data_IF_416694598003
#
_entry.id   IF_416694598003
#
_cell.length_a   1.000
_cell.length_b   1.000
_cell.length_c   1.000
_cell.angle_alpha   90.00
_cell.angle_beta   90.00
_cell.angle_gamma   90.00
#
_symmetry.space_group_name_H-M   'P 1'
#
loop_
_entity.id
_entity.type
_entity.pdbx_description
1 polymer ?
#
# COMPACT_ATOMS: atom_id res chain seq x y z
N UNK A 1 -13.69 8.44 -37.81
CA UNK A 1 -13.08 8.36 -36.70
C UNK A 1 -12.56 6.79 -35.76
N UNK A 2 -11.67 6.65 -35.61
CA UNK A 2 -10.83 5.48 -34.62
C UNK A 2 -11.41 5.17 -33.46
N UNK A 3 -12.37 4.34 -33.47
CA UNK A 3 -13.08 3.87 -32.20
C UNK A 3 -11.31 3.87 -30.78
N UNK A 4 -11.77 4.67 -29.94
CA UNK A 4 -10.44 4.57 -28.98
C UNK A 4 -11.25 3.30 -28.25
N UNK A 5 -9.82 2.84 -27.94
CA UNK A 5 -9.25 1.44 -27.18
C UNK A 5 -9.66 1.74 -25.99
N UNK A 6 -10.49 0.41 -25.40
CA UNK A 6 -10.55 0.53 -23.88
C UNK A 6 -9.58 -0.52 -22.85
N UNK A 7 -9.51 0.31 -22.15
CA UNK A 7 -8.39 -0.11 -21.05
C UNK A 7 -9.24 -0.23 -19.54
N UNK A 8 -9.09 -1.69 -19.00
CA UNK A 8 -9.62 -2.07 -17.56
C UNK A 8 -8.77 -2.49 -17.07
N UNK A 9 -9.05 -0.69 -15.99
CA UNK A 9 -7.81 -1.24 -14.56
C UNK A 9 -7.88 -1.39 -13.10
N UNK A 10 -7.43 -2.23 -12.33
CA UNK A 10 -8.14 -2.93 -11.47
C UNK A 10 -7.32 -2.06 -10.89
N UNK A 11 -7.56 -1.83 -9.26
CA UNK A 11 -7.29 -1.35 -8.18
C UNK A 11 -7.44 0.24 -8.86
N UNK A 12 -8.11 1.02 -9.75
CA UNK A 12 -7.66 2.23 -9.99
C UNK A 12 -8.21 3.07 -8.69
N UNK A 13 -9.01 2.94 -7.85
CA UNK A 13 -9.29 3.85 -6.39
C UNK A 13 -7.87 3.75 -5.70
N UNK A 14 -7.07 3.24 -5.88
CA UNK A 14 -5.83 3.22 -4.96
C UNK A 14 -4.64 3.81 -5.99
N UNK A 15 -3.44 4.02 -5.23
CA UNK A 15 -2.30 4.88 -5.36
C UNK A 15 -1.68 4.72 -7.15
N UNK A 16 -1.61 3.23 -7.07
CA UNK A 16 -0.93 2.55 -8.07
C UNK A 16 -1.83 2.38 -9.60
N UNK A 17 -3.01 1.86 -9.10
CA UNK A 17 -4.00 2.08 -10.58
C UNK A 17 -4.63 3.25 -10.90
N UNK A 18 -4.85 4.49 -10.27
CA UNK A 18 -5.07 5.76 -10.28
C UNK A 18 -4.06 6.37 -10.85
N UNK A 19 -2.76 6.31 -10.56
CA UNK A 19 -1.75 7.09 -11.51
C UNK A 19 -2.11 6.63 -12.88
N UNK A 20 -2.26 4.57 -13.10
CA UNK A 20 -1.94 4.33 -14.13
C UNK A 20 -3.56 4.61 -15.13
N UNK A 21 -4.62 5.10 -14.64
CA UNK A 21 -6.13 5.63 -15.00
C UNK A 21 -5.72 6.77 -15.71
N UNK A 22 -5.34 7.87 -14.35
CA UNK A 22 -5.03 8.82 -15.28
C UNK A 22 -3.74 9.00 -16.13
N UNK A 23 -3.09 8.60 -16.30
CA UNK A 23 -1.88 8.42 -17.36
C UNK A 23 -2.59 8.01 -18.64
N UNK A 24 -3.36 7.02 -18.61
CA UNK A 24 -4.30 6.45 -19.84
C UNK A 24 -5.38 7.33 -20.48
N UNK A 25 -6.21 8.34 -19.53
CA UNK A 25 -7.18 8.81 -20.03
C UNK A 25 -6.21 10.17 -20.63
N UNK A 26 -5.20 10.74 -20.04
CA UNK A 26 -4.24 11.66 -20.88
C UNK A 26 -3.69 11.40 -22.44
N UNK A 27 -3.84 9.67 -22.23
CA UNK A 27 -3.06 9.38 -23.26
C UNK A 27 -4.01 9.01 -24.80
N UNK A 28 -5.06 9.52 -24.20
CA UNK A 28 -6.38 9.24 -25.36
C UNK A 28 -7.17 8.01 -25.39
N UNK A 29 -7.11 6.69 -24.32
CA UNK A 29 -7.43 5.96 -24.07
C UNK A 29 -8.87 5.99 -23.25
N UNK A 30 -9.70 4.99 -23.60
CA UNK A 30 -11.30 4.69 -22.66
C UNK A 30 -10.57 4.12 -21.31
N UNK A 31 -10.94 4.28 -20.39
CA UNK A 31 -10.65 3.96 -19.16
C UNK A 31 -11.64 3.16 -18.43
N UNK A 32 -11.21 1.84 -17.98
CA UNK A 32 -12.81 1.35 -17.15
C UNK A 32 -12.01 0.99 -15.95
N UNK A 33 -12.87 1.20 -15.03
CA UNK A 33 -12.22 0.65 -13.54
C UNK A 33 -13.39 0.04 -12.92
N UNK A 34 -12.81 -1.03 -12.14
CA UNK A 34 -13.68 -2.23 -10.99
C UNK A 34 -13.31 -1.42 -9.71
N UNK A 35 -14.49 -1.16 -8.89
CA UNK A 35 -14.58 -0.52 -7.75
C UNK A 35 -15.90 -1.06 -6.92
N UNK A 36 -15.75 -1.60 -5.76
CA UNK A 36 -16.43 -2.23 -4.58
C UNK A 36 -17.47 -0.97 -3.98
N UNK A 37 -17.00 0.42 -3.91
CA UNK A 37 -18.21 1.61 -3.73
C UNK A 37 -17.70 2.21 -5.14
N UNK A 38 -18.71 2.51 -6.26
CA UNK A 38 -18.38 3.07 -6.88
C UNK A 38 -18.79 4.55 -6.82
N UNK A 39 -19.89 4.59 -5.64
CA UNK A 39 -20.39 6.60 -4.99
C UNK A 39 -18.81 6.60 -3.69
N UNK A 40 -18.28 6.20 -3.33
CA UNK A 40 -16.74 6.35 -2.84
C UNK A 40 -15.90 7.96 -3.16
N UNK A 41 -15.55 8.56 -2.61
CA UNK A 41 -14.83 9.82 -3.05
C UNK A 41 -13.76 9.95 -4.24
N UNK A 42 -13.11 8.46 -4.05
CA UNK A 42 -12.11 8.28 -5.52
C UNK A 42 -12.71 7.88 -6.33
N UNK A 43 -13.64 6.80 -6.49
CA UNK A 43 -14.24 6.12 -7.60
C UNK A 43 -15.11 7.56 -7.80
N UNK A 44 -15.86 8.67 -7.41
CA UNK A 44 -15.92 9.71 -7.70
C UNK A 44 -14.91 10.63 -9.01
N UNK A 45 -14.04 10.73 -8.08
CA UNK A 45 -12.94 11.67 -8.42
C UNK A 45 -12.51 10.68 -10.21
N UNK A 46 -12.21 9.67 -10.22
CA UNK A 46 -12.12 9.08 -11.40
C UNK A 46 -13.14 9.14 -12.01
N UNK A 47 -14.56 9.17 -11.96
CA UNK A 47 -15.53 9.05 -13.08
C UNK A 47 -15.83 10.69 -13.66
N UNK A 48 -15.31 11.54 -12.71
CA UNK A 48 -14.63 13.15 -13.23
C UNK A 48 -13.66 13.39 -14.17
N UNK A 49 -13.35 12.41 -13.96
CA UNK A 49 -11.69 12.55 -15.17
C UNK A 49 -12.16 11.42 -16.27
N UNK A 50 -13.54 11.31 -16.49
CA UNK A 50 -14.27 10.57 -17.54
C UNK A 50 -13.57 9.03 -17.28
N UNK A 51 -13.47 8.44 -16.66
CA UNK A 51 -13.21 6.84 -16.41
C UNK A 51 -14.83 5.99 -15.97
N UNK A 52 -14.95 5.63 -17.03
CA UNK A 52 -16.20 4.00 -16.66
C UNK A 52 -15.71 3.22 -15.40
N UNK A 53 -16.36 4.06 -13.89
CA UNK A 53 -15.94 3.10 -13.11
C UNK A 53 -17.13 1.89 -13.54
N UNK A 54 -17.23 0.61 -12.24
CA UNK A 54 -18.35 -0.23 -12.91
C UNK A 54 -18.29 -0.67 -10.83
N UNK A 55 -19.22 -0.98 -10.75
CA UNK A 55 -19.20 -2.07 -9.11
C UNK A 55 -18.97 -3.22 -9.58
N UNK A 56 -18.33 -3.72 -8.52
CA UNK A 56 -17.57 -4.82 -8.52
C UNK A 56 -16.72 -5.63 -7.21
N UNK A 57 -16.64 -6.79 -7.57
CA UNK A 57 -15.26 -6.88 -6.66
C UNK A 57 -14.76 -8.59 -7.18
N UNK A 58 -13.13 -8.87 -6.42
CA UNK A 58 -12.08 -9.07 -7.29
C UNK A 58 -12.23 -10.68 -6.99
N UNK A 59 -12.92 -11.11 -5.71
CA UNK A 59 -13.63 -12.34 -5.40
C UNK A 59 -14.85 -12.57 -6.15
N UNK A 60 -15.63 -11.62 -7.04
CA UNK A 60 -17.20 -11.93 -7.74
C UNK A 60 -16.35 -12.00 -9.43
N UNK A 61 -16.36 -13.26 -9.55
CA UNK A 61 -16.22 -13.27 -10.93
C UNK A 61 -16.69 -12.88 -11.84
N UNK A 62 -18.16 -12.55 -12.09
CA UNK A 62 -19.06 -12.45 -12.87
C UNK A 62 -19.27 -10.93 -13.15
N UNK A 63 -18.89 -10.03 -11.83
CA UNK A 63 -17.98 -8.58 -12.05
C UNK A 63 -17.20 -8.36 -12.94
N UNK A 64 -15.57 -9.46 -12.30
CA UNK A 64 -14.74 -9.47 -13.63
C UNK A 64 -15.39 -9.77 -14.72
N UNK A 65 -16.04 -10.46 -15.07
CA UNK A 65 -16.66 -10.94 -16.74
C UNK A 65 -17.48 -9.65 -17.11
N UNK A 66 -17.93 -8.95 -16.32
CA UNK A 66 -19.04 -7.65 -17.03
C UNK A 66 -17.69 -6.68 -16.82
N UNK A 67 -17.31 -6.49 -16.64
CA UNK A 67 -16.14 -5.38 -16.60
C UNK A 67 -14.94 -5.78 -17.83
N UNK A 68 -14.60 -6.61 -17.94
CA UNK A 68 -13.71 -7.41 -19.07
C UNK A 68 -14.41 -7.14 -20.20
N UNK A 69 -15.78 -7.27 -20.63
CA UNK A 69 -16.30 -7.36 -21.81
C UNK A 69 -16.46 -5.61 -22.46
N UNK A 70 -15.60 -6.95 -23.95
CA UNK A 70 -14.87 -5.87 -24.90
C UNK A 70 -14.20 -4.62 -24.63
N UNK A 71 -13.40 -5.23 -23.75
CA UNK A 71 -11.77 -4.43 -23.36
C UNK A 71 -10.71 -4.72 -24.85
N UNK A 72 -10.07 -3.48 -24.64
CA UNK A 72 -8.88 -3.95 -25.22
C UNK A 72 -7.77 -4.87 -24.21
N UNK A 73 -7.81 -3.48 -23.28
CA UNK A 73 -6.25 -4.72 -22.58
C UNK A 73 -6.61 -4.36 -21.19
N UNK A 74 -5.75 -5.08 -20.33
CA UNK A 74 -6.23 -5.42 -19.14
C UNK A 74 -4.95 -4.58 -18.04
N UNK A 75 -5.02 -3.46 -17.16
CA UNK A 75 -3.98 -3.68 -16.46
C UNK A 75 -4.59 -3.94 -14.99
N UNK A 76 -3.60 -5.17 -14.61
CA UNK A 76 -4.15 -6.36 -13.21
C UNK A 76 -2.92 -5.80 -12.01
N UNK A 77 -3.64 -5.36 -11.04
CA UNK A 77 -3.17 -5.07 -9.79
C UNK A 77 -4.15 -5.95 -8.37
N UNK A 78 -3.68 -6.24 -7.83
CA UNK A 78 -4.55 -7.08 -6.30
C UNK A 78 -3.97 -5.63 -5.47
N UNK A 79 -5.06 -6.47 -4.53
CA UNK A 79 -4.93 -5.47 -3.09
C UNK A 79 -3.44 -6.65 -2.30
N UNK A 80 -2.70 -6.34 -2.05
CA UNK A 80 -1.50 -7.26 -1.34
C UNK A 80 -1.67 -7.49 -0.26
N UNK A 81 -1.56 -8.96 0.06
CA UNK A 81 -1.96 -9.72 1.62
C UNK A 81 -1.13 -9.37 2.55
N UNK A 82 0.26 -8.97 1.89
CA UNK A 82 1.19 -8.34 3.04
C UNK A 82 0.29 -7.09 3.39
N UNK A 83 -0.50 -6.44 3.15
CA UNK A 83 -1.27 -5.03 3.41
C UNK A 83 -2.71 -5.87 4.24
N UNK A 84 -2.70 -7.47 4.79
CA UNK A 84 -3.88 -7.94 5.62
C UNK A 84 -4.12 -7.42 6.33
N UNK A 85 -4.24 -6.15 6.87
CA UNK A 85 -5.10 -5.67 8.29
C UNK A 85 -6.08 -4.83 7.58
N UNK A 86 -5.34 -4.02 6.34
CA UNK A 86 -6.20 -3.02 5.91
C UNK A 86 -6.80 -3.13 4.30
N UNK A 87 -6.96 -4.60 4.03
CA UNK A 87 -7.56 -4.85 3.31
C UNK A 87 -8.57 -6.32 3.25
N UNK A 88 -8.06 -6.74 4.12
CA UNK A 88 -8.74 -8.41 4.81
C UNK A 88 -8.61 -9.58 3.61
N UNK A 89 -7.12 -9.59 2.86
CA UNK A 89 -6.77 -10.57 2.28
C UNK A 89 -5.61 -11.36 2.39
N UNK A 90 -5.54 -12.85 1.98
CA UNK A 90 -4.74 -13.94 2.22
C UNK A 90 -3.88 -13.47 1.29
N UNK A 91 -2.73 -14.51 1.23
CA UNK A 91 -2.15 -14.91 0.29
C UNK A 91 -2.61 -15.53 -1.19
N UNK A 92 -3.49 -16.38 -0.58
CA UNK A 92 -4.08 -17.83 -1.41
C UNK A 92 -5.08 -16.50 -1.83
N UNK A 93 -5.94 -15.57 -1.32
CA UNK A 93 -6.81 -14.44 -2.07
C UNK A 93 -6.35 -14.02 -3.34
N UNK A 94 -5.03 -13.26 -2.72
CA UNK A 94 -4.21 -12.71 -3.99
C UNK A 94 -4.05 -13.35 -4.81
N UNK A 95 -3.16 -14.89 -4.93
CA UNK A 95 -2.92 -15.67 -5.84
C UNK A 95 -4.17 -15.82 -6.52
N UNK A 96 -5.65 -16.29 -6.13
CA UNK A 96 -6.64 -16.76 -6.64
C UNK A 96 -7.35 -15.13 -7.20
N UNK A 97 -7.22 -14.26 -6.83
CA UNK A 97 -7.56 -12.89 -7.68
C UNK A 97 -6.71 -12.70 -9.20
N UNK A 98 -5.25 -12.90 -8.95
CA UNK A 98 -4.50 -12.58 -10.14
C UNK A 98 -4.69 -13.61 -10.87
N UNK A 99 -5.12 -14.92 -10.57
CA UNK A 99 -5.25 -16.42 -11.69
C UNK A 99 -6.67 -15.91 -12.34
N UNK A 100 -7.90 -15.46 -11.43
CA UNK A 100 -9.03 -15.24 -11.51
C UNK A 100 -8.95 -14.19 -13.25
N UNK A 101 -8.26 -13.12 -12.78
CA UNK A 101 -8.21 -12.07 -13.81
C UNK A 101 -7.42 -12.32 -14.86
N UNK A 102 -6.43 -12.96 -15.17
CA UNK A 102 -5.97 -13.81 -16.04
C UNK A 102 -6.63 -14.36 -16.51
N UNK A 103 -7.30 -15.22 -16.22
CA UNK A 103 -7.97 -16.59 -17.06
C UNK A 103 -9.25 -15.82 -17.70
N UNK A 104 -9.74 -14.76 -17.22
CA UNK A 104 -10.96 -14.19 -17.89
C UNK A 104 -10.28 -13.43 -18.71
N UNK A 105 -9.61 -12.86 -18.17
CA UNK A 105 -8.48 -11.86 -19.55
C UNK A 105 -8.27 -12.83 -20.85
N UNK A 106 -8.05 -13.81 -20.70
CA UNK A 106 -7.99 -14.86 -22.03
C UNK A 106 -9.29 -15.13 -22.54
N UNK A 107 -10.43 -15.55 -21.84
CA UNK A 107 -11.68 -15.77 -22.17
C UNK A 107 -12.60 -14.92 -22.66
N UNK A 108 -12.21 -13.48 -22.36
CA UNK A 108 -12.91 -12.62 -22.74
C UNK A 108 -12.31 -12.03 -23.87
N UNK A 109 -10.89 -12.85 -24.75
CA UNK A 109 -10.17 -12.01 -25.55
C UNK A 109 -9.41 -10.78 -25.78
N UNK A 110 -8.97 -10.87 -24.58
CA UNK A 110 -8.08 -9.22 -24.12
C UNK A 110 -7.01 -9.49 -24.98
N UNK A 111 -6.71 -8.48 -26.15
CA UNK A 111 -5.94 -8.51 -26.74
C UNK A 111 -3.97 -8.31 -25.94
N UNK A 112 -3.88 -7.65 -24.75
CA UNK A 112 -2.92 -7.54 -23.59
C UNK A 112 -3.12 -6.73 -22.28
N UNK A 113 -2.43 -8.33 -21.76
CA UNK A 113 -2.81 -7.99 -19.92
C UNK A 113 -1.33 -7.61 -19.51
N UNK A 114 -1.25 -6.58 -18.83
CA UNK A 114 -0.40 -5.70 -18.26
C UNK A 114 -0.59 -6.26 -16.72
N UNK A 115 0.61 -6.85 -15.74
CA UNK A 115 0.50 -7.42 -14.49
C UNK A 115 1.75 -6.83 -13.91
N UNK A 116 1.18 -6.11 -12.46
CA UNK A 116 2.21 -5.34 -11.94
C UNK A 116 2.32 -6.71 -10.17
N UNK A 117 3.27 -7.11 -10.72
CA UNK A 117 4.37 -7.72 -9.64
C UNK A 117 5.15 -7.09 -8.68
N UNK A 118 6.12 -7.52 -8.68
CA UNK A 118 7.04 -6.58 -7.34
C UNK A 118 8.82 -6.89 -8.09
N UNK A 119 9.28 -6.37 -7.91
CA UNK A 119 11.01 -7.11 -8.13
C UNK A 119 11.39 -7.77 -7.12
N UNK A 120 10.80 -8.26 -6.23
CA UNK A 120 11.59 -9.76 -5.28
C UNK A 120 10.98 -10.61 -5.72
N UNK A 121 9.88 -10.22 -6.82
CA UNK A 121 9.38 -11.71 -7.16
C UNK A 121 10.16 -12.82 -8.47
N UNK A 122 10.13 -13.79 -8.53
CA UNK A 122 11.40 -14.90 -8.99
C UNK A 122 10.81 -16.36 -8.95
N UNK A 123 12.13 -17.21 -9.43
CA UNK A 123 11.86 -18.43 -9.73
C UNK A 123 12.09 -18.88 -7.95
N UNK A 124 12.86 -18.31 -6.86
CA UNK A 124 13.46 -18.93 -5.54
C UNK A 124 12.19 -18.14 -5.13
N UNK A 125 11.84 -18.67 -4.18
CA UNK A 125 10.97 -18.35 -2.93
C UNK A 125 11.59 -17.46 -1.93
N UNK A 126 10.98 -16.21 -1.81
CA UNK A 126 11.45 -15.46 -1.10
C UNK A 126 11.01 -15.69 0.60
N UNK A 127 10.16 -16.79 0.70
CA UNK A 127 9.84 -16.93 2.20
C UNK A 127 8.88 -15.71 2.55
N UNK A 128 8.66 -15.29 1.72
CA UNK A 128 7.13 -13.81 2.14
C UNK A 128 6.01 -14.11 1.55
N UNK A 129 4.86 -14.78 2.14
CA UNK A 129 3.96 -15.04 1.39
C UNK A 129 3.17 -13.47 0.08
N UNK A 130 3.57 -12.58 0.43
CA UNK A 130 3.12 -11.34 -0.66
C UNK A 130 3.82 -11.16 -1.64
N UNK A 131 5.44 -11.86 -1.27
CA UNK A 131 5.83 -11.87 -2.39
C UNK A 131 6.37 -12.61 -3.54
N UNK A 132 6.17 -13.98 -3.14
CA UNK A 132 5.69 -15.20 -3.51
C UNK A 132 4.19 -15.27 -4.41
N UNK A 133 3.22 -14.98 -3.65
CA UNK A 133 2.01 -15.01 -4.18
C UNK A 133 1.93 -14.25 -5.67
N UNK A 134 2.86 -13.16 -5.62
CA UNK A 134 3.16 -12.45 -7.21
C UNK A 134 4.00 -13.60 -8.02
N UNK A 135 5.11 -14.26 -7.55
CA UNK A 135 5.55 -15.41 -8.46
C UNK A 135 4.91 -16.19 -8.83
N UNK A 136 3.81 -16.62 -8.12
CA UNK A 136 3.04 -17.50 -8.60
C UNK A 136 2.12 -17.18 -9.42
N UNK A 137 1.52 -15.86 -9.68
CA UNK A 137 0.63 -15.40 -10.30
C UNK A 137 1.32 -15.13 -11.85
N UNK A 138 2.48 -15.14 -11.55
CA UNK A 138 3.43 -14.61 -12.99
C UNK A 138 3.54 -15.79 -13.97
N UNK A 139 3.72 -17.10 -12.56
CA UNK A 139 3.92 -18.20 -13.40
C UNK A 139 2.52 -18.93 -13.98
N UNK A 140 1.92 -18.48 -13.18
CA UNK A 140 -0.23 -19.20 -14.13
C UNK A 140 -0.10 -18.18 -15.25
N UNK A 141 0.14 -17.02 -15.48
CA UNK A 141 0.03 -15.73 -16.84
C UNK A 141 0.96 -16.42 -17.68
N UNK A 142 2.42 -16.79 -17.81
CA UNK A 142 2.96 -17.90 -18.45
C UNK A 142 2.39 -18.57 -19.41
N UNK A 143 2.28 -19.30 -18.09
CA UNK A 143 0.91 -20.78 -18.79
C UNK A 143 0.39 -20.74 -19.56
N UNK A 144 -0.20 -19.17 -19.75
CA UNK A 144 -2.20 -19.45 -19.99
C UNK A 144 -1.46 -18.87 -21.90
N UNK A 145 -1.09 -18.77 -22.03
CA UNK A 145 -0.69 -18.40 -23.62
C UNK A 145 -1.41 -17.13 -23.87
N UNK A 146 -2.12 -15.74 -22.68
CA UNK A 146 -2.09 -15.20 -22.69
C UNK A 146 -0.79 -13.86 -23.64
N UNK A 147 -1.02 -13.02 -24.06
CA UNK A 147 -0.07 -11.79 -24.73
C UNK A 147 -0.67 -10.78 -23.53
N UNK A 148 1.02 -11.39 -22.61
CA UNK A 148 0.98 -10.40 -21.44
C UNK A 148 2.64 -9.84 -21.29
N UNK A 149 2.36 -8.51 -20.23
CA UNK A 149 3.90 -8.15 -20.04
C UNK A 149 3.45 -7.94 -18.27
N UNK A 150 5.07 -8.25 -18.12
CA UNK A 150 5.00 -8.54 -16.13
C UNK A 150 5.75 -7.19 -16.33
N UNK A 151 4.83 -6.18 -15.04
CA UNK A 151 5.98 -5.32 -14.53
C UNK A 151 6.45 -5.04 -13.01
N UNK A 152 7.55 -5.39 -12.65
CA UNK A 152 8.07 -5.34 -11.20
C UNK A 152 8.72 -4.06 -10.49
N UNK A 153 7.66 -3.15 -10.23
CA UNK A 153 8.21 -1.73 -9.29
C UNK A 153 9.14 -2.66 -8.25
N UNK A 154 9.86 -1.26 -8.29
CA UNK A 154 10.88 -1.33 -7.16
C UNK A 154 9.98 -0.68 -5.89
N UNK A 155 10.55 -0.40 -4.82
CA UNK A 155 10.06 0.05 -3.28
C UNK A 155 9.00 1.72 -4.05
N UNK A 156 8.23 2.21 -3.68
CA UNK A 156 7.64 3.40 -4.36
C UNK A 156 7.74 4.33 -3.26
N UNK A 157 8.20 5.57 -3.52
CA UNK A 157 8.95 6.92 -2.82
C UNK A 157 7.88 6.77 -2.17
N UNK A 158 6.87 7.23 -1.81
CA UNK A 158 5.54 7.29 -1.16
C UNK A 158 5.40 6.17 0.24
N UNK A 159 6.04 5.33 -0.30
CA UNK A 159 6.30 4.13 1.35
C UNK A 159 7.43 4.71 2.28
N UNK A 160 8.18 5.71 1.82
CA UNK A 160 9.16 5.97 2.56
C UNK A 160 8.59 7.60 3.92
N UNK A 161 7.60 7.82 3.45
CA UNK A 161 6.58 8.91 4.22
C UNK A 161 5.80 8.38 5.17
N UNK A 162 5.81 7.35 5.08
CA UNK A 162 4.46 6.45 5.94
C UNK A 162 5.02 6.82 7.30
N UNK A 163 4.12 7.09 8.38
CA UNK A 163 4.25 6.42 9.74
C UNK A 163 5.46 5.81 10.53
N UNK A 164 6.08 5.53 10.83
CA UNK A 164 6.88 4.85 12.09
C UNK A 164 8.59 4.47 10.95
N UNK A 165 8.76 5.56 9.96
CA UNK A 165 9.53 5.98 9.83
C UNK A 165 10.61 7.10 10.49
N UNK A 166 10.19 7.52 11.73
CA UNK A 166 11.04 8.07 12.30
C UNK A 166 11.01 9.29 11.57
N UNK A 167 10.05 10.43 10.80
CA UNK A 167 10.49 11.29 10.07
C UNK A 167 9.89 12.71 10.51
N UNK A 168 9.03 12.41 12.01
CA UNK A 168 8.44 12.79 12.92
C UNK A 168 9.35 13.14 14.30
N UNK A 169 10.51 12.51 14.24
CA UNK A 169 11.42 12.18 15.17
C UNK A 169 13.08 13.06 14.79
N UNK A 170 12.96 13.95 13.79
CA UNK A 170 13.91 14.26 13.16
C UNK A 170 14.77 12.77 12.67
N UNK A 171 14.68 11.68 12.46
CA UNK A 171 15.38 10.95 12.26
C UNK A 171 14.50 10.23 10.62
N UNK A 172 15.37 9.17 9.65
CA UNK A 172 14.89 8.65 9.36
C UNK A 172 15.25 7.06 8.93
N UNK A 173 14.18 6.14 9.64
CA UNK A 173 14.75 4.56 9.82
C UNK A 173 14.43 3.88 8.45
N UNK A 174 15.62 3.25 8.10
CA UNK A 174 14.80 2.26 6.75
C UNK A 174 15.49 0.84 6.73
N UNK A 175 15.28 0.16 5.68
CA UNK A 175 15.93 -1.49 5.63
C UNK A 175 17.48 -1.61 5.39
N UNK A 176 18.25 -0.20 4.19
CA UNK A 176 19.14 0.00 3.64
C UNK A 176 19.97 0.21 4.57
N UNK A 177 21.56 -0.52 4.64
CA UNK A 177 23.03 -0.12 5.00
C UNK A 177 22.94 1.21 4.69
N UNK A 178 23.90 2.36 5.62
CA UNK A 178 23.86 3.73 5.29
C UNK A 178 24.28 3.84 3.67
N UNK A 179 25.38 3.23 3.35
CA UNK A 179 26.58 3.15 2.08
C UNK A 179 25.27 2.65 0.88
N UNK A 180 24.69 1.28 1.31
CA UNK A 180 23.97 0.52 0.28
C UNK A 180 23.44 1.46 -0.49
N UNK A 181 23.15 1.06 -1.61
CA UNK A 181 22.23 1.59 -2.77
C UNK A 181 20.90 0.76 -2.71
N UNK A 182 19.81 1.56 -3.08
CA UNK A 182 18.52 0.90 -2.98
C UNK A 182 17.84 1.70 -4.38
N UNK A 183 16.94 1.04 -5.19
CA UNK A 183 16.40 1.48 -6.34
C UNK A 183 14.54 1.97 -5.72
N UNK A 184 14.36 3.01 -6.21
CA UNK A 184 12.72 3.68 -5.93
C UNK A 184 12.45 4.21 -7.12
N UNK A 185 10.80 3.59 -6.94
CA UNK A 185 9.55 4.38 -8.20
C UNK A 185 8.80 5.32 -7.10
N UNK A 186 8.43 6.47 -8.50
CA UNK A 186 7.36 7.27 -7.84
C UNK A 186 6.38 6.51 -8.29
N UNK A 187 5.07 6.70 -7.47
CA UNK A 187 4.29 5.91 -8.18
C UNK A 187 3.56 6.71 -9.61
N UNK A 188 3.63 7.62 -9.58
CA UNK A 188 3.31 8.07 -10.56
C UNK A 188 3.89 7.58 -12.33
N UNK A 189 5.18 7.48 -11.93
CA UNK A 189 6.08 6.67 -12.87
C UNK A 189 5.47 5.46 -13.54
N UNK A 190 4.84 4.50 -13.02
CA UNK A 190 4.19 3.30 -13.22
C UNK A 190 3.16 3.87 -14.12
N UNK A 191 2.40 4.66 -14.11
CA UNK A 191 1.38 5.26 -15.32
C UNK A 191 2.09 5.72 -16.45
N UNK A 192 3.15 6.38 -16.48
CA UNK A 192 3.97 6.34 -17.79
C UNK A 192 4.46 5.12 -18.61
N UNK A 193 4.71 3.98 -17.59
CA UNK A 193 5.56 3.37 -18.22
C UNK A 193 4.69 2.19 -18.69
N UNK A 194 3.26 2.11 -18.02
CA UNK A 194 2.04 1.22 -18.19
C UNK A 194 1.28 1.73 -19.33
N UNK A 195 1.38 2.75 -19.72
CA UNK A 195 0.74 3.76 -20.65
C UNK A 195 1.61 3.52 -22.14
N UNK A 196 2.67 3.40 -21.96
CA UNK A 196 3.96 3.15 -22.97
C UNK A 196 4.03 1.34 -23.35
N UNK A 197 3.42 0.96 -22.77
CA UNK A 197 3.62 -0.55 -22.61
C UNK A 197 2.34 -0.78 -23.75
N UNK A 198 1.04 0.09 -23.80
CA UNK A 198 -0.04 -0.40 -24.17
C UNK A 198 -0.11 0.14 -25.52
N UNK A 199 0.68 1.42 -25.76
CA UNK A 199 0.75 2.01 -26.72
C UNK A 199 1.95 1.18 -27.92
N UNK A 200 2.62 0.66 -27.71
CA UNK A 200 3.53 -0.41 -28.22
C UNK A 200 3.42 -1.79 -27.78
N UNK A 201 2.30 -2.43 -27.93
CA UNK A 201 2.09 -3.65 -27.09
C UNK A 201 2.55 -4.69 -27.81
N UNK A 202 3.22 -4.76 -28.88
CA UNK A 202 3.78 -6.09 -29.93
C UNK A 202 5.24 -5.87 -29.31
N UNK A 203 5.96 -4.69 -29.10
CA UNK A 203 7.56 -4.24 -28.68
C UNK A 203 7.35 -5.20 -27.00
N UNK A 204 6.37 -5.49 -26.44
CA UNK A 204 6.50 -5.58 -25.21
C UNK A 204 5.65 -6.77 -24.45
N UNK A 205 5.19 -7.47 -25.30
CA UNK A 205 4.54 -8.72 -24.91
C UNK A 205 5.00 -9.74 -24.39
N UNK A 206 5.09 -10.36 -23.70
CA UNK A 206 5.96 -11.74 -23.26
C UNK A 206 7.51 -11.20 -22.53
N UNK A 207 7.63 -9.68 -22.26
CA UNK A 207 8.88 -8.89 -21.89
C UNK A 207 8.42 -9.09 -19.64
N UNK A 208 9.15 -9.65 -18.79
CA UNK A 208 9.13 -9.11 -17.49
C UNK A 208 10.55 -8.11 -17.36
N UNK A 209 9.70 -6.79 -16.27
CA UNK A 209 10.92 -6.29 -16.85
C UNK A 209 10.82 -5.69 -15.42
N UNK A 210 11.59 -5.37 -14.48
CA UNK A 210 12.07 -4.83 -13.64
C UNK A 210 11.95 -3.10 -13.84
N UNK A 211 11.11 -2.43 -12.77
CA UNK A 211 10.83 -1.04 -13.04
C UNK A 211 11.19 0.08 -11.87
N UNK A 212 12.44 1.08 -11.95
CA UNK A 212 12.60 2.03 -10.87
C UNK A 212 12.79 3.68 -11.37
N UNK A 213 12.37 4.25 -10.85
CA UNK A 213 12.48 5.86 -11.26
C UNK A 213 14.40 6.10 -10.99
N UNK A 214 14.41 6.08 -9.68
CA UNK A 214 16.09 6.35 -9.39
C UNK A 214 16.31 5.86 -8.32
N UNK A 215 17.78 6.02 -7.91
CA UNK A 215 18.87 5.42 -6.96
C UNK A 215 19.60 6.22 -6.39
N UNK A 216 19.36 5.72 -5.17
CA UNK A 216 19.63 6.31 -3.93
C UNK A 216 20.05 5.24 -3.00
N UNK A 217 21.40 5.47 -2.14
CA UNK A 217 22.23 4.87 -0.83
C UNK A 217 21.05 5.66 0.48
N UNK A 218 20.97 5.27 1.45
CA UNK A 218 20.88 5.89 2.96
C UNK A 218 20.92 6.83 3.26
N UNK A 219 22.26 7.30 3.12
CA UNK A 219 23.17 8.40 3.46
C UNK A 219 22.21 9.69 2.57
N UNK A 220 22.27 9.17 1.10
CA UNK A 220 21.64 10.26 0.40
C UNK A 220 20.25 10.56 0.57
N UNK A 221 19.30 9.54 0.84
CA UNK A 221 17.97 9.80 1.43
C UNK A 221 18.06 10.41 2.59
N UNK A 222 19.05 10.64 3.65
CA UNK A 222 18.93 11.42 4.61
C UNK A 222 19.13 12.87 4.25
N UNK A 223 20.25 13.03 3.39
CA UNK A 223 20.62 14.25 3.48
C UNK A 223 19.29 15.03 1.75
N UNK A 224 18.64 14.50 1.24
CA UNK A 224 17.81 14.79 0.24
C UNK A 224 16.65 14.83 1.35
N UNK A 225 16.21 14.41 2.20
CA UNK A 225 15.22 14.62 2.93
C UNK A 225 15.73 15.62 3.80
N UNK A 226 16.98 15.96 4.15
CA UNK A 226 17.24 17.22 5.37
C UNK A 226 17.07 17.88 4.06
N UNK A 227 17.74 18.19 3.07
CA UNK A 227 17.41 19.69 2.22
C UNK A 227 16.42 20.24 2.29
N UNK A 228 15.12 19.27 1.92
CA UNK A 228 13.68 19.76 1.50
C UNK A 228 13.39 19.94 2.75
N UNK A 229 13.42 19.44 3.62
CA UNK A 229 12.62 19.93 5.27
C UNK A 229 13.24 21.04 5.81
N UNK A 230 14.36 21.63 5.31
CA UNK A 230 15.23 22.73 6.10
C UNK A 230 15.41 22.24 7.56
N UNK A 231 15.77 20.87 8.06
CA UNK A 231 15.89 21.18 9.31
C UNK A 231 16.68 19.15 9.32
N UNK A 232 18.05 19.45 10.17
CA UNK A 232 18.77 17.41 10.12
C UNK A 232 17.73 16.89 9.98
N UNK A 233 17.75 15.58 9.59
CA UNK A 233 17.42 14.42 9.25
C UNK A 233 17.92 13.23 9.61
N UNK A 234 18.49 12.57 10.32
CA UNK A 234 19.33 11.35 10.78
C UNK A 234 19.04 10.18 9.74
N UNK A 235 19.77 9.46 9.18
CA UNK A 235 19.82 8.42 8.65
C UNK A 235 20.18 7.21 9.89
N UNK A 236 19.27 6.21 9.70
CA UNK A 236 19.28 4.91 10.97
C UNK A 236 19.13 3.68 9.75
N UNK A 237 19.37 2.87 10.25
CA UNK A 237 18.96 1.24 9.52
C UNK A 237 17.94 0.66 10.54
N UNK A 238 17.10 0.05 10.74
CA UNK A 238 16.16 -0.52 11.49
C UNK A 238 16.92 -1.21 12.58
N UNK A 239 17.24 -1.08 13.70
CA UNK A 239 18.06 -1.76 14.65
C UNK A 239 18.33 -3.67 14.87
N UNK A 240 19.12 -4.36 14.39
CA UNK A 240 19.76 -5.64 14.56
C UNK A 240 18.79 -6.14 15.85
N UNK A 241 18.46 -6.40 16.78
CA UNK A 241 17.90 -6.53 17.86
C UNK A 241 16.04 -6.82 17.02
N UNK A 242 15.58 -5.28 16.69
CA UNK A 242 14.45 -5.06 16.34
C UNK A 242 14.20 -6.09 15.30
N UNK A 243 15.10 -6.57 14.09
CA UNK A 243 15.27 -7.01 13.21
C UNK A 243 14.85 -8.67 13.49
N UNK A 244 15.79 -9.06 14.41
CA UNK A 244 15.59 -10.31 14.84
C UNK A 244 14.41 -10.57 15.74
N UNK A 245 14.10 -9.64 16.64
CA UNK A 245 12.56 -9.86 17.54
C UNK A 245 11.04 -10.34 16.67
N UNK A 246 11.74 -9.53 15.32
CA UNK A 246 10.34 -9.30 14.39
C UNK A 246 10.89 -9.99 13.15
N UNK A 247 10.36 -11.12 12.96
CA UNK A 247 10.29 -12.00 11.84
C UNK A 247 9.94 -11.91 10.26
N UNK A 248 9.21 -10.82 10.08
CA UNK A 248 8.58 -10.03 9.64
C UNK A 248 9.89 -9.19 9.14
N UNK A 249 10.13 -8.32 9.66
CA UNK A 249 11.49 -6.69 9.36
C UNK A 249 12.37 -7.59 9.31
N UNK A 250 13.37 -8.57 10.03
CA UNK A 250 14.49 -9.43 10.12
C UNK A 250 14.12 -10.22 8.54
N UNK A 251 12.61 -10.11 8.10
CA UNK A 251 12.84 -11.13 6.34
C UNK A 251 12.93 -10.47 5.61
N UNK A 252 12.14 -8.57 5.40
CA UNK A 252 11.86 -7.39 4.74
C UNK A 252 13.73 -7.20 4.51
N UNK A 253 14.66 -7.02 5.61
CA UNK A 253 15.87 -6.60 5.81
C UNK A 253 16.84 -7.57 5.13
N UNK A 254 16.99 -8.98 5.17
CA UNK A 254 17.37 -9.96 4.37
C UNK A 254 17.18 -9.73 2.84
N UNK A 255 16.21 -9.87 2.41
CA UNK A 255 15.72 -9.67 1.10
C UNK A 255 16.38 -8.10 0.32
N UNK A 256 16.26 -7.17 1.31
CA UNK A 256 17.28 -6.01 1.06
C UNK A 256 18.95 -6.09 1.05
N UNK A 257 19.37 -7.01 1.98
CA UNK A 257 20.83 -7.15 1.79
C UNK A 257 21.06 -8.29 0.78
N UNK A 258 20.66 -9.19 0.48
CA UNK A 258 20.76 -9.83 -0.41
C UNK A 258 20.52 -9.16 -1.89
N UNK A 259 20.18 -8.59 -1.73
CA UNK A 259 19.80 -7.32 -3.00
C UNK A 259 18.43 -7.62 -4.13
N UNK A 260 17.53 -8.45 -3.43
CA UNK A 260 16.71 -8.67 -4.33
C UNK A 260 15.43 -7.53 -4.22
N UNK A 261 15.43 -6.89 -3.16
CA UNK A 261 14.86 -5.69 -3.07
C UNK A 261 14.90 -4.41 -3.04
N UNK A 262 16.87 -4.92 -3.42
CA UNK A 262 17.06 -2.75 -3.21
C UNK A 262 17.37 -2.76 -4.92
N UNK A 263 17.01 -3.76 -5.45
CA UNK A 263 16.48 -3.69 -6.91
C UNK A 263 17.52 -3.69 -8.28
N UNK A 264 17.12 -4.16 -9.53
CA UNK A 264 18.47 -4.64 -10.26
C UNK A 264 18.07 -3.75 -11.44
N UNK A 265 16.88 -3.11 -11.31
CA UNK A 265 16.21 -2.14 -12.61
C UNK A 265 17.87 -1.24 -13.45
N UNK A 266 17.58 -1.37 -15.06
CA UNK A 266 18.74 -0.85 -15.60
C UNK A 266 18.07 0.58 -15.71
N UNK A 267 18.26 1.77 -14.87
CA UNK A 267 17.62 2.72 -15.32
C UNK A 267 17.82 3.59 -16.15
N UNK A 268 18.80 3.45 -16.82
CA UNK A 268 19.21 4.47 -18.35
C UNK A 268 18.58 3.75 -19.78
N UNK A 269 18.47 2.07 -19.39
CA UNK A 269 17.94 1.74 -20.26
C UNK A 269 16.25 2.20 -20.69
N UNK A 270 15.69 2.07 -18.88
CA UNK A 270 14.13 2.72 -18.89
C UNK A 270 13.94 3.81 -19.31
N UNK A 271 14.93 4.42 -18.70
CA UNK A 271 14.99 5.93 -19.29
C UNK A 271 14.83 6.42 -20.68
N UNK A 272 15.48 5.64 -21.47
CA UNK A 272 15.93 5.51 -22.91
C UNK A 272 14.28 5.02 -23.73
N UNK A 273 14.10 3.78 -23.09
CA UNK A 273 12.79 3.05 -23.34
C UNK A 273 11.09 3.81 -23.06
N UNK A 274 11.18 4.58 -21.89
CA UNK A 274 9.90 5.11 -21.61
C UNK A 274 9.86 6.35 -21.38
N UNK A 275 11.56 7.35 -22.07
CA UNK A 275 11.69 8.65 -21.35
C UNK A 275 12.14 8.88 -19.75
N UNK A 276 12.08 10.31 -19.46
CA UNK A 276 12.35 10.75 -18.39
C UNK A 276 11.67 9.97 -17.40
N UNK A 277 12.05 9.81 -16.23
CA UNK A 277 11.63 9.00 -14.89
C UNK A 277 11.64 9.81 -13.97
N UNK A 278 10.92 9.94 -13.02
CA UNK A 278 11.12 10.86 -11.89
C UNK A 278 12.48 10.39 -10.82
N UNK A 279 13.30 11.65 -10.88
CA UNK A 279 14.47 11.56 -9.67
C UNK A 279 13.67 11.70 -8.19
N UNK A 280 14.51 11.08 -7.45
CA UNK A 280 14.04 11.27 -5.96
C UNK A 280 14.00 12.57 -5.30
N UNK A 281 14.51 13.62 -6.07
CA UNK A 281 14.93 15.18 -5.73
C UNK A 281 13.15 16.01 -6.92
N UNK A 282 13.34 15.20 -7.72
CA UNK A 282 12.04 16.14 -8.27
C UNK A 282 11.12 15.41 -7.88
N UNK A 283 10.81 14.15 -6.96
CA UNK A 283 9.35 13.82 -6.44
C UNK A 283 9.81 14.49 -5.14
N UNK A 284 10.86 14.71 -4.24
CA UNK A 284 10.12 15.09 -2.92
C UNK A 284 10.00 17.12 -3.44
N UNK A 285 10.32 17.68 -4.32
CA UNK A 285 10.42 19.32 -5.14
C UNK A 285 8.77 19.34 -5.27
N UNK A 286 8.21 18.36 -6.16
CA UNK A 286 7.11 18.46 -6.21
C UNK A 286 5.96 17.31 -5.54
N UNK A 287 5.20 16.04 -6.29
CA UNK A 287 4.83 15.14 -5.63
C UNK A 287 4.44 14.69 -4.09
N UNK A 288 6.09 14.23 -3.63
CA UNK A 288 6.70 14.06 -2.31
C UNK A 288 6.87 14.89 -1.18
N UNK A 289 6.27 16.29 -2.09
CA UNK A 289 6.55 17.39 -0.92
C UNK A 289 5.90 17.77 0.49
N UNK A 290 4.37 17.46 -0.26
CA UNK A 290 2.85 17.32 0.90
C UNK A 290 3.05 16.40 1.72
N UNK A 291 3.94 15.32 0.95
CA UNK A 291 3.92 14.22 2.41
C UNK A 291 4.75 13.53 3.14
N UNK A 292 6.16 14.48 2.92
CA UNK A 292 7.22 15.01 3.39
C UNK A 292 6.65 15.56 4.82
N UNK A 293 6.06 16.51 4.22
CA UNK A 293 5.73 17.34 5.65
C UNK A 293 4.43 17.12 5.82
N UNK A 294 3.85 16.41 5.58
CA UNK A 294 3.09 15.25 6.79
C UNK A 294 3.58 14.48 7.59
N UNK A 295 4.20 13.84 6.95
CA UNK A 295 5.28 12.58 7.95
C UNK A 295 6.05 13.12 8.74
N UNK A 296 6.48 14.35 8.70
CA UNK A 296 7.30 14.97 9.93
C UNK A 296 6.31 15.67 10.50
N UNK A 297 5.13 15.92 10.83
CA UNK A 297 4.14 16.48 11.44
C UNK A 297 3.40 15.69 11.77
N UNK A 298 3.26 13.86 11.57
CA UNK A 298 2.79 12.85 12.00
C UNK A 298 2.95 13.01 13.66
N UNK A 299 1.56 13.11 14.23
CA UNK A 299 1.32 12.75 15.52
C UNK A 299 1.91 11.34 16.19
N UNK A 300 3.19 11.35 17.07
CA UNK A 300 4.20 10.21 17.38
C UNK A 300 3.10 8.96 16.98
N UNK A 301 2.82 7.91 16.15
CA UNK A 301 2.09 6.89 15.52
C UNK A 301 3.58 5.68 16.29
N UNK A 302 3.06 5.21 17.03
CA UNK A 302 3.62 4.13 17.41
C UNK A 302 3.66 3.22 15.87
N UNK A 303 4.83 2.63 15.86
CA UNK A 303 5.11 1.91 14.23
C UNK A 303 3.62 1.29 14.03
N UNK A 304 2.95 1.29 12.52
CA UNK A 304 1.89 1.05 12.40
C UNK A 304 2.04 -0.22 11.56
N UNK A 305 3.07 -1.40 12.26
CA UNK A 305 3.36 -2.74 11.73
C UNK A 305 2.89 -3.25 12.92
N UNK A 306 1.63 -3.08 13.14
CA UNK A 306 0.86 -4.06 14.61
C UNK A 306 0.56 -5.05 13.71
N UNK A 307 1.36 -6.40 14.42
CA UNK A 307 1.52 -7.77 14.32
C UNK A 307 0.08 -8.47 13.99
N UNK A 308 0.31 -9.30 12.84
CA UNK A 308 -1.14 -10.65 12.82
C UNK A 308 -1.32 -11.38 13.63
N UNK A 309 -2.39 -11.68 14.31
CA UNK A 309 -2.10 -12.59 15.26
C UNK A 309 -2.45 -13.77 14.60
N UNK A 310 -1.80 -14.95 15.35
CA UNK A 310 -1.61 -16.51 15.66
C UNK A 310 -3.05 -17.15 15.77
N UNK A 311 -3.43 -18.02 14.90
CA UNK A 311 -4.97 -18.95 14.85
C UNK A 311 -4.62 -19.67 15.92
N UNK A 312 -5.54 -19.56 17.14
CA UNK A 312 -5.32 -20.67 17.98
C UNK A 312 -6.57 -20.50 19.29
N UNK A 313 -7.39 -19.59 19.33
CA UNK A 313 -9.02 -19.11 19.59
C UNK A 313 -9.80 -19.82 19.48
N UNK A 314 -10.68 -20.61 19.63
CA UNK A 314 -11.73 -21.20 19.65
C UNK A 314 -12.97 -20.19 20.37
N UNK A 315 -13.80 -19.01 19.67
CA UNK A 315 -14.59 -18.62 20.46
C UNK A 315 -16.27 -19.57 20.38
N UNK A 316 -16.49 -19.59 21.99
CA UNK A 316 -17.95 -19.95 22.18
C UNK A 316 -18.96 -18.60 22.27
N UNK A 317 -19.79 -19.33 21.54
CA UNK A 317 -20.57 -18.31 21.21
C UNK A 317 -21.35 -17.30 22.55
N UNK A 318 -21.62 -16.23 22.67
CA UNK A 318 -22.35 -15.16 23.50
C UNK A 318 -23.55 -14.84 22.69
N UNK A 319 -24.74 -15.70 23.95
CA UNK A 319 -26.13 -15.43 24.06
C UNK A 319 -26.65 -14.01 23.38
N UNK A 320 -27.91 -13.50 22.74
CA UNK A 320 -28.44 -12.65 22.23
C UNK A 320 -28.77 -11.31 23.54
N UNK A 321 -28.30 -10.12 23.38
CA UNK A 321 -29.23 -9.13 24.19
C UNK A 321 -30.67 -8.65 23.89
N UNK A 322 -31.52 -8.23 24.37
CA UNK A 322 -32.88 -7.78 24.34
C UNK A 322 -32.99 -6.24 23.59
N UNK A 323 -33.76 -6.07 23.15
CA UNK A 323 -33.86 -4.68 22.31
C UNK A 323 -34.41 -3.40 23.09
N UNK A 324 -34.48 -2.50 22.98
CA UNK A 324 -34.42 -1.24 23.75
C UNK A 324 -34.58 -0.25 22.80
N UNK A 325 -35.33 0.71 22.08
CA UNK A 325 -35.61 1.59 21.45
C UNK A 325 -35.00 2.55 21.36
N UNK A 326 -34.22 3.29 20.36
CA UNK A 326 -34.23 4.45 19.91
C UNK A 326 -32.73 4.38 19.31
N UNK A 327 -32.37 4.63 17.62
CA UNK A 327 -31.25 5.14 17.26
C UNK A 327 -30.24 5.32 18.23
N UNK A 328 -28.85 5.09 17.94
CA UNK A 328 -27.93 5.38 17.52
C UNK A 328 -26.61 3.92 18.18
N UNK A 329 -25.99 3.92 17.22
CA UNK A 329 -24.88 2.89 17.26
C UNK A 329 -24.03 3.22 17.58
N UNK A 330 -23.49 2.78 19.32
CA UNK A 330 -21.59 3.25 19.23
C UNK A 330 -21.09 2.15 19.58
N UNK A 331 -19.58 1.48 19.16
CA UNK A 331 -18.54 0.95 19.23
C UNK A 331 -17.57 1.41 19.56
N UNK A 332 -17.16 1.08 21.13
CA UNK A 332 -16.39 1.41 21.70
C UNK A 332 -15.11 0.08 21.27
N UNK A 333 -14.10 0.74 20.89
CA UNK A 333 -12.80 -0.27 20.47
C UNK A 333 -11.77 0.32 21.48
N UNK A 334 -11.29 0.46 22.62
CA UNK A 334 -10.61 0.57 23.53
C UNK A 334 -9.56 -0.84 23.49
N UNK A 335 -8.19 -0.93 23.29
CA UNK A 335 -7.43 -1.82 23.38
C UNK A 335 -6.20 -1.41 25.10
N UNK A 336 -7.00 -2.74 26.48
CA UNK A 336 -6.11 -2.66 27.20
C UNK A 336 -4.80 -3.60 26.94
N UNK A 337 -3.71 -3.06 27.67
CA UNK A 337 -2.20 -4.07 27.10
C UNK A 337 -2.31 -4.64 28.90
N UNK A 338 -2.15 -6.25 29.30
CA UNK A 338 -1.99 -6.24 29.87
C UNK A 338 -0.23 -6.65 29.88
N UNK A 339 0.43 -5.69 31.07
CA UNK A 339 1.95 -6.16 31.15
C UNK A 339 1.82 -7.13 31.92
N UNK A 340 2.46 -8.60 32.11
CA UNK A 340 2.89 -9.44 33.23
C UNK A 340 4.24 -9.30 32.98
N UNK A 341 4.79 -8.89 34.28
CA UNK A 341 6.23 -8.86 34.97
C UNK A 341 5.37 -9.85 35.97
N UNK A 342 6.53 -10.67 36.32
CA UNK A 342 6.68 -11.27 38.29
C UNK A 342 6.84 -10.00 39.12
N UNK A 343 6.31 -9.88 39.66
CA UNK A 343 6.69 -9.27 41.09
C UNK A 343 6.20 -9.76 42.12
N UNK A 344 7.05 -10.25 42.91
CA UNK A 344 6.73 -10.64 44.59
C UNK A 344 6.16 -9.91 45.84
N UNK A 345 5.14 -10.13 46.00
CA UNK A 345 4.82 -9.96 46.96
C UNK A 345 3.48 -9.24 47.00
N UNK A 346 2.51 -8.95 47.85
CA UNK A 346 1.13 -8.72 48.13
C UNK A 346 1.12 -6.91 48.72
N UNK A 347 0.39 -6.36 47.82
CA UNK A 347 -0.23 -5.05 48.39
C UNK A 347 0.62 -3.81 47.30
N UNK A 348 0.67 -3.18 46.17
CA UNK A 348 0.09 -2.14 45.99
C UNK A 348 -0.47 -1.89 44.77
N UNK A 349 -1.34 -1.06 44.34
CA UNK A 349 -2.16 -0.68 43.04
C UNK A 349 -1.73 0.83 43.14
N UNK A 350 -1.22 1.01 41.75
CA UNK A 350 -2.66 2.38 41.12
C UNK A 350 -0.99 2.92 39.89
N UNK A 351 -2.04 2.94 39.11
CA UNK A 351 -1.80 4.20 37.75
C UNK A 351 -1.18 3.52 36.44
N UNK A 352 -2.62 3.30 35.29
CA UNK A 352 -2.62 3.46 34.35
C UNK A 352 -2.86 5.16 33.43
N UNK A 353 -2.17 5.89 32.71
CA UNK A 353 -2.68 6.82 32.18
C UNK A 353 -3.17 6.82 30.60
N UNK A 354 -4.54 6.45 30.38
CA UNK A 354 -5.17 6.54 29.57
C UNK A 354 -5.47 7.65 29.01
N UNK A 355 -4.45 8.05 27.96
CA UNK A 355 -4.54 9.38 27.19
C UNK A 355 -5.58 8.95 25.96
N UNK A 356 -7.02 9.08 25.91
CA UNK A 356 -7.79 8.74 24.54
C UNK A 356 -8.00 10.43 24.17
N UNK A 357 -8.39 10.65 22.80
CA UNK A 357 -8.33 11.32 22.45
C UNK A 357 -9.75 11.31 21.31
N UNK A 358 -10.74 12.49 22.19
CA UNK A 358 -12.10 12.49 21.31
C UNK A 358 -11.95 13.03 19.88
N UNK A 359 -12.43 12.95 18.77
CA UNK A 359 -12.64 13.98 17.44
C UNK A 359 -14.31 13.33 17.50
N UNK A 360 -14.95 14.01 17.48
CA UNK A 360 -16.09 14.12 16.61
C UNK A 360 -17.22 15.34 15.67
N UNK A 361 -17.70 14.66 14.48
CA UNK A 361 -17.08 15.68 13.37
C UNK A 361 -18.86 15.74 13.02
N UNK A 362 -19.22 17.17 13.75
CA UNK A 362 -20.91 17.23 13.45
C UNK A 362 -21.17 18.74 13.78
N UNK A 363 -21.20 19.51 13.17
CA UNK A 363 -22.20 21.15 13.60
C UNK A 363 -21.15 22.57 13.77
N UNK A 364 -21.52 23.21 13.78
CA UNK A 364 -20.89 24.47 13.75
C UNK A 364 -20.82 25.27 14.62
N UNK A 365 -19.68 26.06 15.06
CA UNK A 365 -19.44 26.67 16.16
C UNK A 365 -18.84 25.81 17.79
N UNK A 366 -17.99 26.56 18.00
CA UNK A 366 -17.04 26.16 19.20
C UNK A 366 -16.08 24.42 19.72
N UNK A 367 -14.53 24.89 19.75
CA UNK A 367 -13.92 24.11 20.61
C UNK A 367 -13.99 24.71 21.34
N UNK A 368 -14.05 23.40 22.82
CA UNK A 368 -13.38 23.47 24.13
C UNK A 368 -12.05 23.13 24.62
N UNK A 369 -11.24 24.11 24.82
CA UNK A 369 -10.48 23.01 25.71
C UNK A 369 -10.22 23.18 27.13
N UNK A 370 -10.63 22.10 27.61
CA UNK A 370 -10.54 21.95 29.85
C UNK A 370 -10.11 21.40 30.08
N UNK A 371 -8.52 21.08 30.38
CA UNK A 371 -7.87 20.29 31.64
C UNK A 371 -8.36 20.65 32.86
N UNK A 372 -8.45 20.08 33.52
CA UNK A 372 -8.45 19.89 35.11
C UNK A 372 -8.76 18.42 35.82
N UNK A 373 -7.19 18.85 36.69
CA UNK A 373 -6.72 17.97 37.96
C UNK A 373 -8.19 17.87 38.94
N UNK A 374 -7.94 17.09 39.42
CA UNK A 374 -8.92 16.73 41.11
C UNK A 374 -8.37 15.51 41.66
N UNK A 375 -8.00 15.75 43.07
CA UNK A 375 -7.72 15.18 44.20
C UNK A 375 -8.97 14.35 44.82
N UNK A 376 -8.78 13.84 45.34
CA UNK A 376 -10.18 13.14 46.72
C UNK A 376 -10.25 14.14 47.64
N UNK A 377 -11.84 13.83 47.95
CA UNK A 377 -11.96 14.04 49.47
C UNK A 377 -13.78 14.09 49.85
N UNK A 378 -14.00 13.25 50.92
CA UNK A 378 -14.68 12.43 51.32
C UNK A 378 -16.15 12.87 51.57
N UNK A 379 -17.65 12.27 51.25
CA UNK A 379 -18.35 12.22 52.48
C UNK A 379 -19.50 13.07 51.97
N UNK A 380 -20.49 12.10 52.15
CA UNK A 380 -21.49 13.00 53.14
C UNK A 380 -23.14 13.00 52.24
N UNK A 381 -24.20 12.29 52.42
CA UNK A 381 -25.74 12.39 52.26
C UNK A 381 -26.14 13.56 51.97
N UNK A 382 -27.62 13.48 51.39
CA UNK A 382 -28.94 13.28 51.83
C UNK A 382 -29.05 12.61 50.61
#
# INVERSE_FOLDING_TARGET
MKRRKTILVFGATGQRGGAVASRLIGGGWNVRALARAPDGQNAQDLARQGVQVMQGDLGDEASIRRAMAGVYGVFSVQPSSGQGAAYNVTDEDEVRYGQTVARIALESGVRHLVYSSVNAAGPAKTGMGHFDSKAEIETYIRGLGLNATIVRPAAFMELLMLPGMGLDQGAFTFFLRPEQTGQFMAVRDIGVIVAAIFADHDRFVGRTIEIASDQVTGNELARKLTGTAGKPIKYQRFPDELLAETPFLGKLAALVDDGRLAGNAGLEALRHEFGPLTTFDAWLSGPGKALLAAAMHADHADMALRQVPCPGIRWSRAAPCAPVSGSCDWCLIGIATCLSRPASGPSDYDHVVISGAWLCQGSKDRIWYGGTRWGKDDSGAV
#
